data_IF_890644650733
#
_entry.id   IF_890644650733
#
_cell.length_a   1.000
_cell.length_b   1.000
_cell.length_c   1.000
_cell.angle_alpha   90.00
_cell.angle_beta   90.00
_cell.angle_gamma   90.00
#
_symmetry.space_group_name_H-M   'P 1'
#
loop_
_entity.id
_entity.type
_entity.pdbx_description
1 polymer ?
2 polymer ?
3 non-polymer ?
4 non-polymer ?
5 water ?
#
# COMPACT_ATOMS: atom_id res chain seq x y z
N UNK A 3 -18.82 3.09 -16.37
CA UNK A 3 -18.19 1.83 -16.81
C UNK A 3 -16.67 1.85 -16.71
N UNK A 4 -16.06 0.76 -16.27
CA UNK A 4 -14.58 0.67 -16.34
C UNK A 4 -14.21 -0.63 -17.04
N UNK A 5 -13.07 -0.61 -17.73
CA UNK A 5 -12.56 -1.80 -18.41
C UNK A 5 -12.24 -2.89 -17.38
N UNK A 6 -12.06 -4.11 -17.86
CA UNK A 6 -11.58 -5.22 -17.08
C UNK A 6 -10.26 -4.79 -16.40
N UNK A 7 -10.26 -4.73 -15.07
CA UNK A 7 -9.11 -4.24 -14.30
C UNK A 7 -7.92 -5.18 -14.34
N UNK A 8 -6.72 -4.61 -14.22
CA UNK A 8 -5.49 -5.38 -14.23
C UNK A 8 -5.40 -6.26 -12.97
N UNK A 9 -5.92 -5.74 -11.87
CA UNK A 9 -5.80 -6.45 -10.59
C UNK A 9 -7.12 -6.37 -9.87
N UNK A 10 -7.51 -7.49 -9.28
CA UNK A 10 -8.83 -7.61 -8.65
C UNK A 10 -8.65 -7.99 -7.18
N UNK A 11 -9.16 -7.14 -6.29
CA UNK A 11 -9.19 -7.45 -4.88
C UNK A 11 -10.51 -8.08 -4.54
N UNK A 12 -10.49 -9.00 -3.57
CA UNK A 12 -11.71 -9.64 -3.06
C UNK A 12 -11.71 -9.46 -1.54
N UNK A 13 -12.68 -8.68 -1.05
CA UNK A 13 -12.84 -8.44 0.39
C UNK A 13 -13.54 -9.59 1.14
N UNK A 14 -14.08 -10.56 0.41
CA UNK A 14 -14.86 -11.61 1.01
C UNK A 14 -16.23 -11.14 1.40
N UNK A 15 -17.11 -12.11 1.67
CA UNK A 15 -18.43 -11.83 2.25
C UNK A 15 -18.55 -12.51 3.61
N UNK A 16 -19.35 -11.92 4.49
CA UNK A 16 -19.42 -12.33 5.89
C UNK A 16 -20.84 -12.26 6.40
N UNK A 17 -21.09 -13.07 7.44
CA UNK A 17 -22.32 -12.98 8.19
C UNK A 17 -21.98 -12.83 9.66
N UNK A 18 -22.61 -11.88 10.33
CA UNK A 18 -22.32 -11.65 11.73
C UNK A 18 -23.58 -11.27 12.47
N UNK A 19 -23.52 -11.42 13.77
CA UNK A 19 -24.55 -10.91 14.68
C UNK A 19 -24.07 -9.58 15.22
N UNK A 20 -25.00 -8.67 15.49
CA UNK A 20 -24.65 -7.46 16.20
C UNK A 20 -23.88 -7.76 17.48
N UNK A 21 -22.74 -7.07 17.67
CA UNK A 21 -21.85 -7.25 18.82
C UNK A 21 -20.62 -8.06 18.51
N UNK A 22 -20.59 -8.71 17.36
CA UNK A 22 -19.46 -9.59 17.03
C UNK A 22 -18.31 -8.85 16.36
N UNK A 23 -17.15 -9.47 16.42
CA UNK A 23 -15.99 -9.02 15.65
C UNK A 23 -15.92 -9.85 14.40
N UNK A 24 -15.45 -9.22 13.33
CA UNK A 24 -15.32 -9.87 12.02
C UNK A 24 -13.90 -9.61 11.55
N UNK A 25 -13.18 -10.68 11.19
CA UNK A 25 -11.87 -10.58 10.52
C UNK A 25 -12.09 -10.58 9.03
N UNK A 26 -11.82 -9.45 8.40
CA UNK A 26 -11.97 -9.30 6.97
C UNK A 26 -10.62 -9.53 6.31
N UNK A 27 -10.50 -10.63 5.55
CA UNK A 27 -9.29 -10.93 4.80
C UNK A 27 -9.51 -10.56 3.34
N UNK A 28 -8.63 -9.71 2.82
CA UNK A 28 -8.70 -9.20 1.45
C UNK A 28 -7.65 -9.96 0.67
N UNK A 29 -8.04 -10.63 -0.40
CA UNK A 29 -7.09 -11.31 -1.27
C UNK A 29 -6.97 -10.53 -2.57
N UNK A 30 -6.01 -10.91 -3.43
CA UNK A 30 -5.81 -10.20 -4.67
C UNK A 30 -5.45 -11.17 -5.78
N UNK A 31 -6.02 -10.92 -6.95
CA UNK A 31 -5.68 -11.62 -8.20
C UNK A 31 -4.99 -10.62 -9.10
N UNK A 32 -3.69 -10.80 -9.26
CA UNK A 32 -2.94 -9.89 -10.14
C UNK A 32 -2.74 -10.50 -11.52
N UNK A 33 -3.37 -11.65 -11.76
CA UNK A 33 -3.29 -12.34 -13.07
C UNK A 33 -1.83 -12.62 -13.43
N UNK A 34 -1.10 -13.09 -12.42
CA UNK A 34 0.31 -13.49 -12.51
C UNK A 34 1.31 -12.33 -12.69
N UNK A 35 0.84 -11.11 -12.51
CA UNK A 35 1.69 -9.92 -12.66
C UNK A 35 2.32 -9.56 -11.32
N UNK A 36 3.54 -9.02 -11.37
CA UNK A 36 4.24 -8.56 -10.17
C UNK A 36 3.85 -7.14 -9.81
N UNK A 37 3.88 -6.87 -8.50
CA UNK A 37 3.44 -5.60 -7.94
C UNK A 37 4.58 -5.11 -7.07
N UNK A 38 4.95 -3.84 -7.20
CA UNK A 38 6.07 -3.30 -6.39
C UNK A 38 5.67 -2.68 -5.09
N UNK A 39 4.42 -2.24 -4.98
CA UNK A 39 3.95 -1.54 -3.79
C UNK A 39 2.46 -1.31 -3.87
N UNK A 40 1.85 -1.07 -2.71
CA UNK A 40 0.46 -0.58 -2.65
C UNK A 40 0.39 0.53 -1.64
N UNK A 41 -0.57 1.43 -1.86
CA UNK A 41 -0.82 2.54 -0.96
C UNK A 41 -2.31 2.81 -1.03
N UNK A 42 -3.01 2.51 0.05
CA UNK A 42 -4.47 2.42 0.02
C UNK A 42 -5.10 3.02 1.27
N UNK A 43 -6.39 3.34 1.15
CA UNK A 43 -7.20 3.59 2.34
C UNK A 43 -8.47 2.80 2.20
N UNK A 44 -8.99 2.39 3.36
CA UNK A 44 -10.19 1.56 3.42
C UNK A 44 -11.39 2.41 3.79
N UNK A 45 -12.58 1.80 3.69
CA UNK A 45 -13.82 2.43 4.13
C UNK A 45 -14.83 1.35 4.54
N UNK A 46 -15.74 1.71 5.43
CA UNK A 46 -16.75 0.80 5.91
C UNK A 46 -18.02 1.58 6.26
N UNK A 47 -19.17 0.98 5.95
CA UNK A 47 -20.49 1.57 6.24
C UNK A 47 -20.72 1.68 7.75
N UNK A 48 -21.09 2.87 8.20
CA UNK A 48 -21.54 3.08 9.56
C UNK A 48 -22.71 2.14 9.87
N UNK A 49 -22.84 1.63 11.10
CA UNK A 49 -22.04 1.96 12.27
C UNK A 49 -20.87 0.99 12.50
N UNK A 50 -20.55 0.14 11.53
CA UNK A 50 -19.42 -0.77 11.68
C UNK A 50 -18.14 0.03 11.72
N UNK A 51 -17.11 -0.52 12.38
CA UNK A 51 -15.82 0.14 12.48
C UNK A 51 -14.70 -0.79 12.08
N UNK A 52 -13.72 -0.24 11.39
CA UNK A 52 -12.44 -0.95 11.23
C UNK A 52 -11.58 -0.52 12.40
N UNK A 53 -11.37 -1.43 13.35
CA UNK A 53 -10.67 -1.11 14.61
C UNK A 53 -9.16 -1.11 14.45
N UNK A 54 -8.68 -1.99 13.57
CA UNK A 54 -7.26 -2.20 13.42
C UNK A 54 -7.00 -2.80 12.03
N UNK A 55 -5.84 -2.45 11.44
CA UNK A 55 -5.37 -2.99 10.19
C UNK A 55 -4.11 -3.79 10.52
N UNK A 56 -4.07 -5.05 10.13
CA UNK A 56 -2.87 -5.85 10.41
C UNK A 56 -1.63 -5.29 9.69
N UNK A 57 -0.47 -5.37 10.34
CA UNK A 57 0.77 -4.87 9.76
C UNK A 57 1.48 -5.90 8.88
N UNK A 58 0.88 -7.08 8.71
CA UNK A 58 1.38 -8.09 7.77
C UNK A 58 0.55 -8.10 6.49
N UNK A 59 1.25 -8.08 5.35
CA UNK A 59 0.65 -8.39 4.04
C UNK A 59 1.14 -9.77 3.66
N UNK A 60 0.35 -10.78 4.03
CA UNK A 60 0.81 -12.15 3.93
C UNK A 60 1.05 -12.55 2.48
N UNK A 61 0.24 -12.02 1.55
CA UNK A 61 0.38 -12.33 0.14
C UNK A 61 1.76 -12.00 -0.43
N UNK A 62 2.42 -11.04 0.18
CA UNK A 62 3.74 -10.58 -0.22
C UNK A 62 4.85 -10.86 0.83
N UNK A 63 4.49 -11.53 1.92
CA UNK A 63 5.38 -11.73 3.09
C UNK A 63 6.15 -10.45 3.41
N UNK A 64 5.39 -9.34 3.52
CA UNK A 64 6.02 -8.06 3.80
C UNK A 64 5.20 -7.31 4.83
N UNK A 65 5.86 -6.34 5.43
CA UNK A 65 5.29 -5.55 6.49
C UNK A 65 4.66 -4.30 5.92
N UNK A 66 3.45 -4.01 6.39
CA UNK A 66 2.75 -2.80 5.99
C UNK A 66 2.84 -1.76 7.09
N UNK A 67 3.03 -0.52 6.68
CA UNK A 67 2.87 0.61 7.58
C UNK A 67 1.41 1.03 7.57
N UNK A 68 0.87 1.35 8.74
CA UNK A 68 -0.52 1.72 8.86
C UNK A 68 -0.78 3.04 9.56
N UNK A 69 -1.95 3.61 9.28
CA UNK A 69 -2.46 4.71 10.04
C UNK A 69 -3.97 4.58 10.19
N UNK A 70 -4.41 4.06 11.34
CA UNK A 70 -5.83 3.82 11.56
C UNK A 70 -6.62 5.10 11.47
N UNK A 71 -6.00 6.24 11.79
CA UNK A 71 -6.75 7.51 11.76
C UNK A 71 -7.29 7.86 10.39
N UNK A 72 -6.61 7.43 9.32
CA UNK A 72 -7.13 7.58 7.95
C UNK A 72 -7.49 6.26 7.27
N UNK A 73 -7.58 5.19 8.06
CA UNK A 73 -7.78 3.83 7.55
C UNK A 73 -6.82 3.48 6.44
N UNK A 74 -5.56 3.87 6.62
CA UNK A 74 -4.56 3.73 5.57
C UNK A 74 -3.53 2.64 5.83
N UNK A 75 -3.01 2.11 4.75
CA UNK A 75 -1.89 1.16 4.79
C UNK A 75 -1.07 1.24 3.51
N UNK A 76 0.24 1.05 3.63
CA UNK A 76 1.09 0.93 2.46
C UNK A 76 2.26 0.02 2.72
N UNK A 77 2.87 -0.42 1.64
CA UNK A 77 4.03 -1.33 1.70
C UNK A 77 4.77 -1.33 0.38
N UNK A 78 6.02 -1.82 0.42
CA UNK A 78 6.81 -2.10 -0.77
C UNK A 78 6.95 -3.61 -0.79
N UNK A 79 6.62 -4.22 -1.92
CA UNK A 79 6.56 -5.68 -2.02
C UNK A 79 7.65 -6.09 -2.98
N UNK A 80 8.87 -6.13 -2.43
CA UNK A 80 10.06 -6.42 -3.22
C UNK A 80 10.80 -7.59 -2.58
N UNK A 81 11.47 -8.38 -3.39
CA UNK A 81 12.37 -9.41 -2.86
C UNK A 81 13.64 -8.78 -2.31
N UNK A 82 14.53 -9.60 -1.76
CA UNK A 82 15.71 -9.07 -1.07
C UNK A 82 16.69 -8.39 -2.02
N UNK A 83 16.48 -8.55 -3.32
CA UNK A 83 17.24 -7.83 -4.35
C UNK A 83 16.53 -6.62 -4.94
N UNK A 84 15.35 -6.28 -4.44
CA UNK A 84 14.59 -5.15 -4.98
C UNK A 84 13.60 -5.43 -6.11
N UNK A 85 13.40 -6.70 -6.49
CA UNK A 85 12.49 -7.00 -7.60
C UNK A 85 11.03 -7.13 -7.14
N UNK A 86 10.09 -6.52 -7.88
CA UNK A 86 8.68 -6.64 -7.47
C UNK A 86 8.22 -8.10 -7.42
N UNK A 87 7.25 -8.35 -6.54
CA UNK A 87 6.78 -9.69 -6.25
C UNK A 87 5.42 -9.97 -6.84
N UNK A 88 5.22 -11.24 -7.24
CA UNK A 88 3.88 -11.73 -7.57
C UNK A 88 3.24 -12.23 -6.27
N UNK A 89 2.04 -11.71 -5.94
CA UNK A 89 1.39 -12.09 -4.68
C UNK A 89 0.98 -13.55 -4.70
N UNK A 90 0.94 -14.17 -3.53
CA UNK A 90 0.29 -15.47 -3.39
C UNK A 90 -1.20 -15.31 -3.21
N UNK A 91 -1.88 -16.42 -2.94
CA UNK A 91 -3.33 -16.41 -2.68
C UNK A 91 -3.69 -16.07 -1.21
N UNK A 92 -2.68 -15.87 -0.39
CA UNK A 92 -2.90 -15.47 0.99
C UNK A 92 -3.44 -14.04 1.03
N UNK A 93 -4.03 -13.63 2.16
CA UNK A 93 -4.52 -12.26 2.23
C UNK A 93 -3.44 -11.20 1.98
N UNK A 94 -3.78 -10.18 1.19
CA UNK A 94 -2.90 -9.01 1.01
C UNK A 94 -3.11 -8.03 2.18
N UNK A 95 -4.34 -7.99 2.73
CA UNK A 95 -4.69 -7.16 3.88
C UNK A 95 -5.61 -7.93 4.81
N UNK A 96 -5.48 -7.66 6.10
CA UNK A 96 -6.41 -8.16 7.10
C UNK A 96 -6.90 -6.97 7.93
N UNK A 97 -8.23 -6.81 8.00
CA UNK A 97 -8.89 -5.75 8.77
C UNK A 97 -9.66 -6.38 9.90
N UNK A 98 -9.60 -5.77 11.08
CA UNK A 98 -10.34 -6.25 12.25
C UNK A 98 -11.50 -5.30 12.45
N UNK A 99 -12.70 -5.80 12.21
CA UNK A 99 -13.93 -5.02 12.20
C UNK A 99 -14.79 -5.35 13.42
N UNK A 100 -15.36 -4.31 14.00
CA UNK A 100 -16.37 -4.49 15.06
C UNK A 100 -17.75 -4.13 14.49
N UNK A 101 -18.71 -5.02 14.76
CA UNK A 101 -20.12 -4.77 14.51
C UNK A 101 -20.73 -4.43 15.86
N UNK A 102 -21.06 -3.15 16.08
CA UNK A 102 -21.62 -2.82 17.41
C UNK A 102 -22.87 -3.61 17.74
N UNK A 103 -23.08 -3.85 19.03
CA UNK A 103 -24.21 -4.59 19.53
C UNK A 103 -25.53 -3.82 19.29
N UNK A 104 -25.44 -2.57 18.84
CA UNK A 104 -26.59 -1.71 18.53
C UNK A 104 -26.91 -1.71 17.00
N UNK A 105 -26.17 -2.48 16.21
CA UNK A 105 -26.29 -2.41 14.76
C UNK A 105 -27.62 -3.01 14.27
N UNK A 106 -28.39 -2.25 13.43
CA UNK A 106 -29.59 -2.85 12.87
C UNK A 106 -29.33 -3.94 11.86
N UNK A 107 -30.23 -4.91 11.78
CA UNK A 107 -30.13 -5.91 10.70
C UNK A 107 -29.96 -5.17 9.39
N UNK A 108 -29.08 -5.67 8.53
CA UNK A 108 -28.80 -5.03 7.26
C UNK A 108 -27.59 -5.62 6.59
N UNK A 109 -27.29 -5.17 5.38
CA UNK A 109 -26.03 -5.57 4.72
C UNK A 109 -25.16 -4.32 4.64
N UNK A 110 -23.92 -4.44 5.14
CA UNK A 110 -23.02 -3.30 5.31
C UNK A 110 -21.76 -3.57 4.50
N UNK A 111 -21.28 -2.57 3.78
CA UNK A 111 -20.13 -2.78 2.92
C UNK A 111 -18.82 -2.37 3.56
N UNK A 112 -17.79 -3.14 3.21
CA UNK A 112 -16.40 -2.81 3.51
C UNK A 112 -15.64 -2.89 2.18
N UNK A 113 -14.68 -1.98 2.01
CA UNK A 113 -13.94 -1.87 0.78
C UNK A 113 -12.85 -0.82 0.87
N UNK A 114 -12.46 -0.30 -0.28
CA UNK A 114 -11.55 0.82 -0.29
C UNK A 114 -12.29 2.13 -0.15
N UNK A 115 -11.57 3.15 0.35
CA UNK A 115 -12.03 4.53 0.27
C UNK A 115 -11.61 5.16 -1.05
N UNK A 116 -11.18 6.42 -0.96
CA UNK A 116 -10.90 7.24 -2.12
C UNK A 116 -9.51 7.10 -2.73
N UNK A 117 -8.71 6.16 -2.22
CA UNK A 117 -7.36 5.95 -2.69
C UNK A 117 -7.08 4.45 -2.65
N UNK A 118 -6.64 3.92 -3.77
CA UNK A 118 -6.19 2.55 -3.85
C UNK A 118 -5.21 2.50 -4.99
N UNK A 119 -3.92 2.52 -4.66
CA UNK A 119 -2.89 2.55 -5.68
C UNK A 119 -2.09 1.26 -5.63
N UNK A 120 -1.99 0.62 -6.78
CA UNK A 120 -1.23 -0.60 -6.97
C UNK A 120 -0.13 -0.29 -7.99
N UNK A 121 1.11 -0.24 -7.54
CA UNK A 121 2.23 0.19 -8.36
C UNK A 121 2.93 -0.98 -9.05
N UNK A 122 3.42 -0.73 -10.27
CA UNK A 122 4.06 -1.78 -11.08
C UNK A 122 5.55 -1.86 -10.91
N UNK A 123 6.18 -0.72 -10.66
CA UNK A 123 7.61 -0.63 -10.80
C UNK A 123 8.13 0.43 -9.87
N UNK A 124 9.07 1.28 -10.35
CA UNK A 124 9.63 2.33 -9.48
C UNK A 124 9.45 3.76 -10.03
N UNK A 125 8.56 3.90 -11.02
CA UNK A 125 8.48 5.12 -11.82
C UNK A 125 7.12 5.81 -11.79
N UNK A 126 6.30 5.43 -10.80
CA UNK A 126 4.96 5.96 -10.66
C UNK A 126 3.88 5.28 -11.49
N UNK A 127 4.26 4.32 -12.33
CA UNK A 127 3.28 3.58 -13.14
C UNK A 127 2.45 2.68 -12.23
N UNK A 128 1.15 2.60 -12.53
CA UNK A 128 0.17 1.89 -11.70
C UNK A 128 -0.71 0.97 -12.55
N UNK A 129 -1.08 -0.17 -11.97
CA UNK A 129 -2.11 -1.01 -12.56
C UNK A 129 -3.48 -0.41 -12.33
N UNK A 130 -4.44 -0.74 -13.20
CA UNK A 130 -5.84 -0.49 -12.87
C UNK A 130 -6.27 -1.56 -11.86
N UNK A 131 -7.19 -1.20 -10.97
CA UNK A 131 -7.66 -2.16 -9.99
C UNK A 131 -9.14 -2.01 -9.75
N UNK A 132 -9.71 -3.07 -9.20
CA UNK A 132 -11.11 -3.08 -8.80
C UNK A 132 -11.25 -3.97 -7.57
N UNK A 133 -12.36 -3.84 -6.86
CA UNK A 133 -12.61 -4.62 -5.65
C UNK A 133 -13.99 -5.26 -5.73
N UNK A 134 -14.07 -6.51 -5.29
CA UNK A 134 -15.34 -7.23 -5.25
C UNK A 134 -15.72 -7.66 -3.85
N UNK A 135 -16.99 -7.99 -3.70
CA UNK A 135 -17.55 -8.50 -2.45
C UNK A 135 -17.46 -7.42 -1.34
N UNK A 136 -17.06 -7.80 -0.13
CA UNK A 136 -17.08 -6.91 1.01
C UNK A 136 -18.48 -6.68 1.57
N UNK A 137 -19.36 -7.67 1.48
CA UNK A 137 -20.69 -7.54 2.06
C UNK A 137 -20.68 -8.22 3.44
N UNK A 138 -21.07 -7.45 4.47
CA UNK A 138 -21.22 -7.98 5.83
C UNK A 138 -22.71 -7.99 6.19
N UNK A 139 -23.30 -9.18 6.21
CA UNK A 139 -24.73 -9.30 6.54
C UNK A 139 -24.87 -9.43 8.03
N UNK A 140 -25.59 -8.49 8.64
CA UNK A 140 -25.75 -8.41 10.09
C UNK A 140 -27.19 -8.81 10.38
N UNK A 141 -27.35 -9.86 11.18
CA UNK A 141 -28.68 -10.41 11.49
C UNK A 141 -29.41 -10.99 10.29
N UNK A 142 -30.73 -10.80 10.25
CA UNK A 142 -31.59 -11.32 9.17
C UNK A 142 -32.45 -10.22 8.53
N UNK A 143 -31.84 -9.33 7.72
CA UNK A 143 -32.58 -8.22 7.11
C UNK A 143 -33.69 -8.67 6.13
N UNK B 24 20.54 21.34 -4.59
CA UNK B 24 19.17 21.83 -4.91
C UNK B 24 18.15 20.70 -5.12
N UNK B 25 17.14 20.70 -4.27
CA UNK B 25 16.04 19.72 -4.34
C UNK B 25 14.90 20.27 -5.20
N UNK B 26 14.37 19.45 -6.12
CA UNK B 26 13.25 19.86 -6.95
C UNK B 26 11.93 19.65 -6.24
N UNK B 27 11.82 18.55 -5.51
CA UNK B 27 10.58 18.21 -4.81
C UNK B 27 10.94 17.19 -3.72
N UNK B 28 10.68 17.54 -2.46
CA UNK B 28 11.06 16.67 -1.34
C UNK B 28 10.29 15.36 -1.42
N UNK B 29 11.03 14.25 -1.42
CA UNK B 29 10.44 12.90 -1.51
C UNK B 29 10.45 12.33 -2.90
N UNK B 30 10.74 13.17 -3.91
CA UNK B 30 10.61 12.72 -5.30
C UNK B 30 11.89 12.04 -5.79
N UNK B 31 12.13 10.87 -5.21
CA UNK B 31 13.32 10.07 -5.47
C UNK B 31 13.41 9.55 -6.89
N UNK B 32 12.25 9.37 -7.55
CA UNK B 32 12.27 8.94 -8.95
C UNK B 32 12.09 10.09 -9.99
N UNK B 33 12.08 11.32 -9.51
CA UNK B 33 12.04 12.52 -10.35
C UNK B 33 10.93 12.55 -11.39
N UNK B 34 9.74 12.13 -10.98
CA UNK B 34 8.57 12.18 -11.85
C UNK B 34 7.62 13.34 -11.55
N UNK B 35 7.97 14.17 -10.55
CA UNK B 35 7.17 15.35 -10.19
C UNK B 35 6.00 15.13 -9.25
N UNK B 36 5.88 13.89 -8.77
CA UNK B 36 4.92 13.63 -7.70
C UNK B 36 5.59 12.76 -6.65
N UNK B 37 5.06 12.85 -5.42
CA UNK B 37 5.55 12.02 -4.31
C UNK B 37 4.49 10.94 -4.05
N UNK B 38 4.90 9.70 -4.30
CA UNK B 38 4.03 8.55 -4.06
C UNK B 38 4.87 7.34 -3.69
N UNK B 39 4.21 6.20 -3.54
CA UNK B 39 4.88 5.05 -2.95
C UNK B 39 5.98 4.54 -3.86
N UNK B 40 5.95 4.87 -5.15
CA UNK B 40 7.06 4.46 -6.06
C UNK B 40 8.39 5.11 -5.66
N UNK B 41 8.31 6.25 -5.00
CA UNK B 41 9.51 6.88 -4.47
C UNK B 41 10.12 6.06 -3.35
N UNK B 42 9.30 5.42 -2.50
CA UNK B 42 9.84 4.52 -1.51
C UNK B 42 10.44 3.27 -2.15
N UNK B 43 9.76 2.76 -3.21
CA UNK B 43 10.29 1.63 -3.96
C UNK B 43 11.70 1.92 -4.51
N UNK B 44 11.88 3.03 -5.21
CA UNK B 44 13.17 3.25 -5.83
C UNK B 44 14.33 3.36 -4.79
N UNK B 45 14.05 3.97 -3.65
CA UNK B 45 15.02 4.00 -2.59
C UNK B 45 15.35 2.58 -2.13
N UNK B 46 14.35 1.74 -1.91
CA UNK B 46 14.61 0.37 -1.43
C UNK B 46 15.39 -0.41 -2.47
N UNK B 47 15.09 -0.19 -3.74
CA UNK B 47 15.78 -0.91 -4.81
C UNK B 47 17.23 -0.48 -4.89
N UNK B 48 17.47 0.83 -4.77
CA UNK B 48 18.85 1.32 -4.80
C UNK B 48 19.68 0.71 -3.68
N UNK B 49 19.09 0.58 -2.50
CA UNK B 49 19.79 0.02 -1.34
C UNK B 49 19.98 -1.51 -1.47
N UNK B 50 18.99 -2.19 -2.02
CA UNK B 50 19.00 -3.67 -2.12
C UNK B 50 19.89 -4.20 -3.23
N UNK B 51 20.04 -3.43 -4.31
CA UNK B 51 20.84 -3.85 -5.46
C UNK B 51 21.48 -2.63 -6.14
N UNK B 52 22.49 -2.06 -5.47
CA UNK B 52 23.11 -0.81 -5.95
C UNK B 52 23.67 -0.95 -7.37
N UNK B 53 24.18 -2.13 -7.77
CA UNK B 53 24.77 -2.24 -9.11
C UNK B 53 23.70 -2.13 -10.18
N UNK B 54 22.47 -2.50 -9.84
CA UNK B 54 21.36 -2.38 -10.78
C UNK B 54 20.64 -1.07 -10.67
N UNK B 55 20.31 -0.68 -9.45
CA UNK B 55 19.37 0.42 -9.22
C UNK B 55 19.95 1.64 -8.49
N UNK B 56 21.22 1.60 -8.11
CA UNK B 56 21.85 2.76 -7.49
C UNK B 56 22.21 3.88 -8.45
N UNK B 57 22.90 4.90 -7.94
CA UNK B 57 23.15 6.16 -8.70
C UNK B 57 23.93 5.93 -9.99
N UNK B 58 24.75 4.88 -10.00
CA UNK B 58 25.48 4.48 -11.20
C UNK B 58 25.06 3.11 -11.74
N UNK B 59 23.79 2.79 -11.51
CA UNK B 59 23.27 1.48 -11.82
C UNK B 59 23.16 1.21 -13.30
N UNK B 60 23.05 -0.06 -13.66
CA UNK B 60 22.86 -0.41 -15.06
C UNK B 60 21.44 -0.52 -15.56
N UNK B 61 20.45 -0.50 -14.69
CA UNK B 61 19.08 -0.51 -15.14
C UNK B 61 18.70 0.87 -15.59
N UNK B 62 17.91 0.95 -16.65
CA UNK B 62 17.41 2.25 -17.13
C UNK B 62 16.68 3.07 -16.07
N UNK B 63 15.99 2.40 -15.14
CA UNK B 63 15.28 3.11 -14.07
C UNK B 63 16.05 3.15 -12.75
N UNK B 64 17.38 3.14 -12.81
CA UNK B 64 18.17 3.34 -11.60
C UNK B 64 17.91 4.74 -11.04
N UNK B 65 18.12 4.89 -9.73
CA UNK B 65 17.96 6.20 -9.08
C UNK B 65 19.03 7.15 -9.62
N UNK B 66 18.68 8.42 -9.73
CA UNK B 66 19.59 9.40 -10.24
C UNK B 66 20.16 10.25 -9.11
N UNK B 67 21.22 10.98 -9.40
CA UNK B 67 21.77 11.91 -8.39
C UNK B 67 20.74 12.89 -7.85
N UNK B 68 19.91 13.45 -8.74
CA UNK B 68 18.88 14.38 -8.32
C UNK B 68 17.87 13.64 -7.44
N UNK B 69 17.59 12.40 -7.81
CA UNK B 69 16.69 11.57 -7.03
C UNK B 69 17.22 11.31 -5.60
N UNK B 70 18.52 11.11 -5.47
CA UNK B 70 19.12 10.92 -4.15
C UNK B 70 19.06 12.16 -3.31
N UNK B 71 19.17 13.33 -3.94
CA UNK B 71 19.00 14.59 -3.20
C UNK B 71 17.54 14.75 -2.76
N UNK B 72 16.61 14.55 -3.69
CA UNK B 72 15.19 14.66 -3.36
C UNK B 72 14.72 13.68 -2.30
N UNK B 73 15.29 12.50 -2.34
CA UNK B 73 14.88 11.43 -1.47
C UNK B 73 15.40 11.46 -0.06
N UNK B 74 16.34 12.37 0.20
CA UNK B 74 17.01 12.43 1.53
C UNK B 74 16.16 13.28 2.46
N UNK B 75 15.02 12.70 2.83
CA UNK B 75 13.97 13.40 3.58
C UNK B 75 14.09 13.12 5.10
N UNK B 76 14.71 12.00 5.44
CA UNK B 76 14.97 11.63 6.82
C UNK B 76 16.40 11.99 7.14
N UNK B 77 16.60 12.73 8.20
CA UNK B 77 17.94 13.15 8.64
C UNK B 77 18.71 13.77 7.46
N UNK B 78 18.04 14.66 6.71
CA UNK B 78 18.64 15.29 5.56
C UNK B 78 20.13 15.66 5.79
N UNK B 79 20.99 15.22 4.89
CA UNK B 79 22.43 15.35 5.06
C UNK B 79 23.13 14.02 5.21
N UNK B 80 22.41 12.98 5.64
CA UNK B 80 23.04 11.68 5.77
C UNK B 80 22.87 10.78 4.52
N UNK B 81 22.26 11.31 3.47
CA UNK B 81 22.08 10.51 2.25
C UNK B 81 20.95 9.53 2.37
N UNK B 82 20.96 8.53 1.49
CA UNK B 82 19.83 7.64 1.36
C UNK B 82 20.00 6.40 2.21
N UNK B 83 19.03 6.21 3.11
CA UNK B 83 18.96 5.00 3.91
C UNK B 83 17.53 4.48 3.93
N UNK B 84 17.32 3.32 4.55
CA UNK B 84 15.98 2.74 4.66
C UNK B 84 14.99 3.73 5.27
N UNK B 85 15.45 4.52 6.23
CA UNK B 85 14.59 5.46 6.92
C UNK B 85 14.02 6.54 6.03
N UNK B 86 14.68 6.84 4.91
CA UNK B 86 14.10 7.78 3.92
C UNK B 86 12.82 7.22 3.27
N UNK B 87 12.86 5.95 2.92
CA UNK B 87 11.68 5.25 2.39
C UNK B 87 10.56 5.22 3.41
N UNK B 88 10.89 4.90 4.67
CA UNK B 88 9.88 4.89 5.73
C UNK B 88 9.27 6.24 5.92
N UNK B 89 10.07 7.31 5.84
CA UNK B 89 9.54 8.66 5.98
C UNK B 89 8.52 8.99 4.88
N UNK B 90 8.81 8.58 3.66
CA UNK B 90 7.88 8.78 2.55
C UNK B 90 6.57 8.03 2.87
N UNK B 91 6.66 6.79 3.33
CA UNK B 91 5.47 6.05 3.75
C UNK B 91 4.68 6.79 4.84
N UNK B 92 5.38 7.34 5.83
CA UNK B 92 4.70 8.06 6.90
C UNK B 92 3.94 9.27 6.35
N UNK B 93 4.62 10.02 5.49
CA UNK B 93 4.00 11.18 4.84
C UNK B 93 2.74 10.80 4.08
N UNK B 94 2.84 9.74 3.30
CA UNK B 94 1.68 9.27 2.49
C UNK B 94 0.49 8.87 3.36
N UNK B 95 0.79 8.39 4.56
CA UNK B 95 -0.21 7.96 5.53
C UNK B 95 -0.70 9.07 6.45
N UNK B 96 -0.21 10.28 6.24
CA UNK B 96 -0.52 11.42 7.11
C UNK B 96 -0.11 11.19 8.56
N UNK B 97 0.93 10.38 8.77
CA UNK B 97 1.53 10.23 10.09
C UNK B 97 2.46 11.40 10.41
N UNK B 98 3.03 12.00 9.35
CA UNK B 98 3.74 13.27 9.44
C UNK B 98 3.17 14.20 8.37
N UNK B 99 3.29 15.51 8.62
CA UNK B 99 2.64 16.53 7.79
C UNK B 99 3.40 16.96 6.56
N UNK B 100 4.71 16.76 6.58
CA UNK B 100 5.53 17.14 5.45
C UNK B 100 6.79 16.36 5.36
N UNK B 101 7.41 16.55 4.21
CA UNK B 101 8.78 16.23 3.96
C UNK B 101 9.38 17.58 3.52
N UNK B 102 10.63 17.80 3.91
CA UNK B 102 11.34 16.86 4.80
C UNK B 102 10.54 16.58 6.06
X LIG C 1 -16.82 -3.70 -7.33
X LIG D 1 -1.25 -14.21 -8.59
X LIG D 1 -1.39 -13.33 -9.71
X LIG D 1 -2.54 -14.07 -7.78
X LIG D 1 -2.65 -12.73 -7.31
X LIG D 1 -2.56 -15.08 -6.64
X LIG D 1 -2.78 -16.42 -7.11
X LIG E 1 -16.76 0.40 0.61
X LIG E 1 -16.20 0.66 -0.68
X LIG E 1 -17.54 1.63 1.03
X LIG E 1 -18.71 1.73 0.22
X LIG E 1 -17.92 1.48 2.49
X LIG E 1 -18.52 2.69 2.98
X LIG F 1 18.46 10.32 4.76
X LIG G 1 8.07 10.53 -7.57
X LIG H 1 -1.54 13.55 2.65
X LIG H 1 -1.75 12.77 3.84
X LIG H 1 -0.74 12.69 1.66
X LIG H 1 -1.47 11.48 1.41
X LIG H 1 -0.54 13.44 0.35
X LIG H 1 0.00 12.53 -0.60
#
# INVERSE_FOLDING_TARGET
MQPVANADVIFDFGNYEAKAGEEVQVDVTVDSKNKAISAMDVVFAIDSPLTIDEIDKESLAFKTTAMTNIAILGANFKSLDDKGEPLVPTKDPVFTLYVTVPATTPDGVYNVGFGNKCEVHKSNDGSKYSSTAINGKIKVGNPVDDPLE
MGSSHHHHHHSSGLVPRGSHMASNVTLWGDANCDGIVDISDAVIIMQSLSNPSKFGRNGNDEHHITAQGELNGDVNENGNGITNADALAIQKYLLNLIGNLTE
CA CA
GOL C1 O1 C2 O2 C3 O3
GOL C1 O1 C2 O2 C3 O3
CA CA
CA CA
GOL C1 O1 C2 O2 C3 O3
#
